data_IF_702505374418
#
_entry.id   IF_702505374418
#
_cell.length_a   1.000
_cell.length_b   1.000
_cell.length_c   1.000
_cell.angle_alpha   90.00
_cell.angle_beta   90.00
_cell.angle_gamma   90.00
#
_symmetry.space_group_name_H-M   'P 1'
#
loop_
_entity.id
_entity.type
_entity.pdbx_description
1 polymer ?
#
# COMPACT_ATOMS: atom_id res chain seq x y z
N UNK A 1 -43.39 -6.70 13.39
CA UNK A 1 -43.43 -8.64 13.01
C UNK A 1 -44.98 -8.26 12.87
N UNK A 2 -45.85 -8.10 12.09
CA UNK A 2 -47.40 -8.69 12.29
C UNK A 2 -47.85 -9.74 12.60
N UNK A 3 -48.86 -9.79 13.44
CA UNK A 3 -49.46 -11.20 13.87
C UNK A 3 -50.59 -11.60 12.99
N UNK A 4 -50.91 -13.09 12.24
CA UNK A 4 -51.48 -13.75 12.14
C UNK A 4 -52.97 -13.97 12.95
N UNK A 5 -54.21 -13.71 12.58
CA UNK A 5 -55.23 -14.57 13.19
C UNK A 5 -56.25 -15.75 12.41
N UNK A 6 -56.17 -16.67 12.75
CA UNK A 6 -56.92 -17.74 11.94
C UNK A 6 -58.51 -17.22 12.25
N UNK A 7 -59.17 -17.88 11.19
CA UNK A 7 -60.48 -17.77 11.20
C UNK A 7 -60.86 -19.27 11.57
N UNK A 8 -61.06 -19.43 12.49
CA UNK A 8 -61.94 -21.03 12.92
C UNK A 8 -63.83 -20.94 12.55
N UNK A 9 -63.93 -21.76 11.67
CA UNK A 9 -65.44 -22.15 11.14
C UNK A 9 -66.45 -22.34 12.32
N UNK A 10 -67.18 -21.43 12.34
CA UNK A 10 -68.47 -21.15 13.84
C UNK A 10 -68.90 -22.71 14.19
N UNK A 11 -68.68 -23.34 15.27
CA UNK A 11 -69.70 -24.04 16.08
C UNK A 11 -70.45 -23.59 17.08
N UNK A 12 -71.70 -23.48 16.30
CA UNK A 12 -73.12 -23.14 17.28
C UNK A 12 -72.82 -23.04 19.03
N UNK A 13 -72.24 -22.46 19.45
CA UNK A 13 -72.82 -21.86 20.94
C UNK A 13 -71.73 -20.56 22.12
N UNK A 14 -71.66 -19.49 21.35
CA UNK A 14 -71.59 -18.69 22.87
C UNK A 14 -70.33 -18.12 23.02
N UNK A 15 -69.26 -18.79 22.44
CA UNK A 15 -67.74 -18.42 23.16
C UNK A 15 -67.04 -17.66 22.29
N UNK A 16 -66.95 -16.41 22.23
CA UNK A 16 -66.20 -15.54 21.68
C UNK A 16 -64.58 -16.03 22.10
N UNK A 17 -63.93 -16.95 21.40
CA UNK A 17 -62.81 -17.35 21.11
C UNK A 17 -61.71 -16.73 20.46
N UNK A 18 -61.11 -16.07 21.58
CA UNK A 18 -59.79 -14.82 20.81
C UNK A 18 -58.83 -16.10 20.29
N UNK A 19 -58.74 -15.95 18.71
CA UNK A 19 -57.53 -16.90 18.29
C UNK A 19 -56.58 -16.56 18.83
N UNK A 20 -55.67 -17.70 18.92
CA UNK A 20 -54.53 -17.78 19.34
C UNK A 20 -53.11 -16.58 18.13
N UNK A 21 -52.90 -15.76 18.34
CA UNK A 21 -52.24 -15.13 17.74
C UNK A 21 -50.71 -15.60 17.50
N UNK A 22 -50.22 -16.38 16.46
CA UNK A 22 -49.18 -16.88 16.06
C UNK A 22 -48.18 -16.08 15.27
N UNK A 23 -46.61 -15.92 15.56
CA UNK A 23 -45.93 -15.34 14.59
C UNK A 23 -46.41 -15.91 13.24
N UNK A 24 -46.27 -14.77 12.30
CA UNK A 24 -46.29 -14.96 11.18
C UNK A 24 -45.24 -15.57 10.79
N UNK A 25 -45.27 -17.11 10.12
CA UNK A 25 -44.28 -17.98 9.36
C UNK A 25 -44.35 -17.32 8.08
N UNK A 26 -43.38 -17.79 7.25
CA UNK A 26 -43.31 -17.95 5.73
C UNK A 26 -43.99 -18.09 4.95
N UNK A 27 -44.99 -19.64 5.39
CA UNK A 27 -45.86 -19.89 4.33
C UNK A 27 -46.87 -19.28 4.60
N UNK A 28 -47.15 -17.93 5.47
CA UNK A 28 -48.38 -17.10 5.68
C UNK A 28 -48.21 -15.64 4.93
N UNK A 29 -46.84 -15.44 4.56
CA UNK A 29 -46.55 -14.57 3.37
C UNK A 29 -47.67 -14.15 2.09
N UNK A 30 -48.03 -12.74 1.82
CA UNK A 30 -48.36 -12.40 0.25
C UNK A 30 -47.02 -13.16 0.02
N UNK A 31 -47.35 -13.16 -1.80
CA UNK A 31 -46.57 -13.33 -2.96
C UNK A 31 -45.45 -12.15 -2.70
N UNK A 32 -46.08 -10.85 -2.67
CA UNK A 32 -45.10 -9.60 -2.87
C UNK A 32 -44.46 -9.52 -1.53
N UNK A 33 -44.78 -9.72 -0.09
CA UNK A 33 -43.76 -10.04 0.93
C UNK A 33 -42.55 -10.92 0.59
N UNK A 34 -42.99 -12.18 0.11
CA UNK A 34 -42.07 -13.36 -0.30
C UNK A 34 -40.92 -13.19 -0.95
N UNK A 35 -41.04 -12.04 -2.06
CA UNK A 35 -40.22 -12.29 -2.82
C UNK A 35 -39.43 -10.84 -2.48
N UNK A 36 -40.12 -9.92 -1.46
CA UNK A 36 -39.64 -8.76 -1.23
C UNK A 36 -38.18 -9.28 -0.09
N UNK A 37 -38.77 -10.38 0.68
CA UNK A 37 -38.01 -11.12 1.95
C UNK A 37 -36.78 -11.95 1.24
N UNK A 38 -37.03 -12.30 -0.24
CA UNK A 38 -36.18 -13.13 -0.90
C UNK A 38 -34.99 -12.05 -1.86
N UNK A 39 -35.34 -10.99 -2.10
CA UNK A 39 -34.38 -10.08 -2.48
C UNK A 39 -33.59 -9.71 -1.55
N UNK A 40 -34.52 -8.91 -0.51
CA UNK A 40 -33.37 -8.44 1.24
C UNK A 40 -32.39 -9.99 1.43
N UNK A 41 -32.64 -11.07 1.64
CA UNK A 41 -31.65 -12.23 1.62
C UNK A 41 -30.59 -12.42 0.65
N UNK A 42 -31.15 -11.99 -0.18
CA UNK A 42 -30.15 -12.24 -1.49
C UNK A 42 -29.31 -11.13 -1.90
N UNK A 43 -29.56 -9.83 -1.67
CA UNK A 43 -28.66 -8.68 -1.02
C UNK A 43 -27.58 -8.73 -0.43
N UNK A 44 -28.29 -9.23 0.90
CA UNK A 44 -27.38 -9.79 1.99
C UNK A 44 -26.43 -10.71 1.87
N UNK A 45 -26.75 -11.16 1.09
CA UNK A 45 -25.74 -12.76 0.75
C UNK A 45 -24.53 -12.18 -0.31
N UNK A 46 -25.00 -11.32 -1.39
CA UNK A 46 -24.51 -10.46 -2.68
C UNK A 46 -23.27 -9.84 -1.72
N UNK A 47 -23.14 -8.76 -0.47
CA UNK A 47 -22.88 -8.14 0.29
C UNK A 47 -22.03 -8.95 1.59
N UNK A 48 -22.25 -9.84 1.74
CA UNK A 48 -21.52 -10.82 2.39
C UNK A 48 -20.35 -11.20 1.58
N UNK A 49 -20.72 -11.93 0.27
CA UNK A 49 -19.84 -12.38 -0.51
C UNK A 49 -18.63 -11.58 -1.21
N UNK A 50 -19.57 -10.07 -1.52
CA UNK A 50 -18.35 -9.06 -1.50
C UNK A 50 -17.53 -8.85 -0.63
N UNK A 51 -17.91 -9.00 0.68
CA UNK A 51 -17.23 -8.79 1.77
C UNK A 51 -15.99 -10.00 2.16
N UNK A 52 -16.58 -10.96 1.96
CA UNK A 52 -15.28 -12.18 1.92
C UNK A 52 -14.31 -12.03 1.08
N UNK A 53 -14.87 -12.77 -0.46
CA UNK A 53 -14.14 -11.97 -1.53
C UNK A 53 -13.18 -11.36 -1.43
N UNK A 54 -12.92 -10.23 -0.75
CA UNK A 54 -13.02 -9.09 -1.24
C UNK A 54 -13.35 -8.73 -2.78
N UNK A 55 -13.72 -7.57 -3.35
CA UNK A 55 -13.75 -7.39 -5.01
C UNK A 55 -12.51 -7.51 -5.53
N UNK A 56 -12.53 -8.77 -6.05
CA UNK A 56 -11.16 -9.41 -7.02
C UNK A 56 -11.37 -7.64 -7.75
N UNK A 57 -9.87 -7.38 -7.72
CA UNK A 57 -8.95 -5.98 -8.04
C UNK A 57 -9.19 -6.46 -9.50
N UNK A 58 -10.13 -5.52 -10.44
CA UNK A 58 -10.18 -5.93 -11.44
C UNK A 58 -8.85 -5.54 -12.07
N UNK A 59 -8.68 -6.26 -13.56
CA UNK A 59 -7.42 -5.58 -14.22
C UNK A 59 -6.61 -4.66 -14.11
N UNK A 60 -7.75 -3.83 -14.47
CA UNK A 60 -7.41 -2.04 -14.72
C UNK A 60 -7.24 -1.56 -13.46
N UNK A 61 -8.12 -1.95 -11.96
CA UNK A 61 -7.24 -1.52 -10.43
C UNK A 61 -6.19 -2.47 -10.48
N UNK A 62 -5.40 -2.75 -10.39
CA UNK A 62 -4.64 -4.00 -10.47
C UNK A 62 -3.30 -3.19 -11.15
N UNK A 63 -3.26 -2.77 -12.39
CA UNK A 63 -2.84 -2.05 -13.47
C UNK A 63 -1.94 -0.70 -12.85
N UNK A 64 -3.96 0.13 -12.12
CA UNK A 64 -3.38 1.33 -12.06
C UNK A 64 -2.69 0.84 -10.17
N UNK A 65 -3.07 -0.25 -9.25
CA UNK A 65 -1.98 -0.26 -8.65
C UNK A 65 -0.62 -0.42 -8.61
N UNK A 66 -0.06 -0.92 -9.65
CA UNK A 66 1.10 -1.14 -10.15
C UNK A 66 1.86 -0.32 -10.77
N UNK A 67 0.80 0.76 -11.54
CA UNK A 67 1.23 1.78 -12.09
C UNK A 67 2.09 2.66 -10.92
N UNK A 68 1.36 3.02 -9.88
CA UNK A 68 1.79 3.63 -8.54
C UNK A 68 2.79 3.50 -7.95
N UNK A 69 3.31 1.91 -7.53
CA UNK A 69 4.06 1.47 -7.08
C UNK A 69 5.21 1.70 -7.67
N UNK A 70 5.31 1.59 -8.98
CA UNK A 70 6.33 1.93 -9.67
C UNK A 70 6.47 3.59 -9.75
N UNK A 71 6.06 4.10 -9.98
CA UNK A 71 6.29 5.65 -9.72
C UNK A 71 6.80 6.47 -8.62
N UNK A 72 6.04 5.34 -7.57
CA UNK A 72 6.99 6.08 -6.53
C UNK A 72 7.92 5.46 -5.60
N UNK A 73 8.29 4.41 -6.41
CA UNK A 73 9.22 3.43 -6.19
C UNK A 73 10.46 4.06 -5.92
N UNK A 74 11.36 3.95 -4.92
CA UNK A 74 12.69 4.43 -4.39
C UNK A 74 13.20 3.77 -3.43
N UNK A 75 14.48 3.43 -3.14
CA UNK A 75 15.54 3.27 -2.57
C UNK A 75 15.54 3.43 -0.99
N UNK A 76 14.68 3.01 0.16
CA UNK A 76 14.04 2.96 1.27
C UNK A 76 15.77 3.04 2.15
N UNK A 77 15.31 3.84 3.34
CA UNK A 77 16.49 4.45 3.91
C UNK A 77 16.76 3.41 4.93
N UNK A 78 18.45 2.75 4.88
CA UNK A 78 19.25 1.85 5.36
C UNK A 78 18.82 0.37 4.71
N UNK A 79 18.07 0.75 3.39
CA UNK A 79 17.96 -0.55 2.72
C UNK A 79 19.43 -0.60 1.84
N UNK A 80 19.99 -1.86 1.85
CA UNK A 80 21.26 -2.62 0.98
C UNK A 80 20.62 -2.52 -0.44
N UNK A 81 21.90 -2.48 -1.42
CA UNK A 81 21.70 -2.99 -2.85
C UNK A 81 20.75 -3.90 -3.33
N UNK A 82 21.30 -4.82 -2.51
CA UNK A 82 20.88 -6.07 -3.19
C UNK A 82 18.74 -6.27 -2.52
N UNK A 83 18.82 -5.91 -1.11
CA UNK A 83 16.84 -6.03 -0.66
C UNK A 83 16.59 -4.90 -1.90
N UNK A 84 17.07 -3.70 -2.23
CA UNK A 84 17.01 -2.39 -3.44
C UNK A 84 16.09 -3.42 -4.37
N UNK A 85 17.37 -4.12 -5.60
CA UNK A 85 17.32 -5.09 -6.53
C UNK A 85 16.02 -5.94 -6.02
N UNK A 86 16.08 -6.89 -5.47
CA UNK A 86 14.83 -7.55 -5.01
C UNK A 86 13.63 -7.39 -5.23
N UNK A 87 13.31 -5.44 -4.47
CA UNK A 87 12.18 -5.68 -4.24
C UNK A 87 11.97 -4.70 -5.96
N UNK A 88 12.87 -4.38 -6.44
CA UNK A 88 12.21 -3.82 -8.12
C UNK A 88 12.52 -4.84 -8.48
N UNK A 89 12.65 -6.12 -8.95
CA UNK A 89 12.92 -7.22 -9.77
C UNK A 89 11.16 -7.93 -9.30
N UNK A 90 10.81 -7.90 -8.19
CA UNK A 90 9.72 -8.41 -7.85
C UNK A 90 8.63 -7.14 -8.13
N UNK A 91 8.37 -6.06 -8.03
CA UNK A 91 7.50 -5.54 -9.20
C UNK A 91 7.52 -5.58 -10.71
N UNK A 92 8.48 -5.52 -11.08
CA UNK A 92 8.89 -5.87 -12.39
C UNK A 92 7.99 -7.47 -12.67
N UNK A 93 8.35 -8.15 -12.53
CA UNK A 93 8.06 -9.52 -12.11
C UNK A 93 6.22 -9.83 -11.66
N UNK A 94 5.71 -8.93 -11.08
CA UNK A 94 4.48 -8.72 -11.23
C UNK A 94 3.09 -7.77 -11.76
N UNK A 95 4.59 -6.56 -12.38
CA UNK A 95 4.14 -6.33 -13.71
C UNK A 95 3.65 -7.34 -14.83
N UNK A 96 4.79 -7.88 -15.21
CA UNK A 96 4.81 -8.87 -16.26
C UNK A 96 3.71 -10.18 -16.00
N UNK A 97 3.68 -10.69 -14.90
CA UNK A 97 2.08 -11.54 -14.43
C UNK A 97 0.91 -11.03 -15.43
N UNK A 98 0.58 -9.72 -15.10
CA UNK A 98 -0.65 -9.36 -15.84
C UNK A 98 -0.53 -8.39 -17.24
N UNK A 99 0.81 -8.84 -17.94
CA UNK A 99 1.21 -8.52 -19.71
C UNK A 99 0.99 -7.31 -19.28
N UNK A 100 1.80 -6.48 -18.53
CA UNK A 100 2.32 -4.93 -18.14
C UNK A 100 3.34 -5.00 -18.96
N UNK A 101 3.77 -4.49 -20.31
CA UNK A 101 5.12 -4.33 -20.60
C UNK A 101 5.97 -2.83 -20.50
N UNK A 102 6.92 -2.77 -19.80
CA UNK A 102 7.63 -1.48 -20.07
C UNK A 102 9.17 -1.70 -20.80
N UNK A 103 9.22 -0.60 -21.51
CA UNK A 103 10.62 -0.89 -22.04
C UNK A 103 11.97 -0.73 -20.96
N UNK A 104 12.57 -1.56 -21.81
CA UNK A 104 14.18 -1.46 -21.23
C UNK A 104 14.78 -0.19 -20.65
N UNK A 105 14.80 0.56 -21.83
CA UNK A 105 15.17 2.39 -21.11
C UNK A 105 14.28 2.66 -19.86
N UNK A 106 12.94 2.59 -19.81
CA UNK A 106 12.66 3.20 -19.10
C UNK A 106 12.54 2.00 -17.55
N UNK A 107 12.64 0.59 -17.53
CA UNK A 107 13.34 0.34 -15.93
C UNK A 107 14.70 0.66 -15.74
N UNK A 108 15.64 0.68 -16.46
CA UNK A 108 17.02 0.80 -16.28
C UNK A 108 16.83 2.79 -15.83
N UNK A 109 16.22 3.56 -16.62
CA UNK A 109 16.16 4.73 -16.08
C UNK A 109 15.66 4.70 -14.77
N UNK A 110 14.43 4.05 -14.04
CA UNK A 110 13.81 4.03 -13.31
C UNK A 110 14.79 3.66 -11.87
N UNK A 111 15.10 2.30 -12.31
CA UNK A 111 16.35 1.63 -11.56
C UNK A 111 17.32 2.36 -11.12
N UNK A 112 18.07 3.48 -11.57
CA UNK A 112 19.22 4.17 -11.34
C UNK A 112 18.30 5.82 -10.39
N UNK A 113 17.41 6.66 -11.22
CA UNK A 113 16.70 7.53 -10.80
C UNK A 113 16.26 7.54 -9.30
N UNK A 114 15.82 6.22 -9.01
CA UNK A 114 15.17 5.52 -7.61
C UNK A 114 16.31 5.41 -6.51
N UNK A 115 17.73 5.38 -6.62
CA UNK A 115 18.55 5.19 -5.71
C UNK A 115 18.68 6.36 -4.97
N UNK A 116 19.47 5.89 -3.73
CA UNK A 116 19.49 7.13 -2.32
C UNK A 116 20.66 7.87 -2.86
N UNK A 117 21.31 9.31 -2.41
CA UNK A 117 22.15 10.30 -3.35
C UNK A 117 23.82 9.84 -2.34
N UNK A 118 23.91 8.70 -1.81
CA UNK A 118 25.23 8.01 -1.60
C UNK A 118 25.86 7.11 -2.88
N UNK A 119 24.86 7.19 -3.85
CA UNK A 119 24.83 6.49 -5.41
C UNK A 119 24.98 7.03 -6.12
N UNK A 120 25.22 8.69 -5.53
CA UNK A 120 25.10 9.83 -7.10
C UNK A 120 26.02 9.60 -8.05
N UNK A 121 27.72 9.63 -7.40
CA UNK A 121 28.50 9.68 -8.49
C UNK A 121 28.32 8.09 -9.56
N UNK A 122 27.86 7.27 -8.89
CA UNK A 122 27.88 5.75 -9.81
C UNK A 122 26.71 6.12 -10.98
N UNK A 123 25.55 6.66 -10.40
CA UNK A 123 24.21 6.91 -11.22
C UNK A 123 24.83 7.90 -12.19
N UNK A 124 25.47 9.12 -11.88
CA UNK A 124 26.17 9.80 -13.15
C UNK A 124 26.83 9.28 -13.97
N UNK A 125 27.76 8.24 -13.84
CA UNK A 125 28.68 7.51 -14.59
C UNK A 125 27.54 6.44 -15.38
N UNK A 126 26.64 6.43 -14.85
CA UNK A 126 26.01 5.55 -15.66
C UNK A 126 25.32 5.82 -16.89
N UNK A 127 24.53 6.99 -16.32
CA UNK A 127 23.56 8.00 -17.14
C UNK A 127 24.70 8.62 -18.79
N UNK A 128 26.12 8.76 -18.15
CA UNK A 128 26.82 9.41 -19.44
C UNK A 128 27.60 8.64 -19.79
N UNK A 129 27.65 7.04 -19.46
CA UNK A 129 28.46 6.17 -20.25
C UNK A 129 27.67 5.35 -21.36
N UNK A 130 26.59 6.10 -22.04
CA UNK A 130 25.47 5.06 -22.86
C UNK A 130 25.20 3.92 -22.07
N UNK A 131 25.41 3.28 -21.08
CA UNK A 131 25.30 1.91 -20.25
C UNK A 131 23.99 1.73 -19.82
N UNK A 132 23.44 2.66 -19.74
CA UNK A 132 21.51 2.70 -19.55
C UNK A 132 21.29 1.41 -20.91
N UNK A 133 21.53 2.50 -22.51
CA UNK A 133 20.67 1.93 -23.71
C UNK A 133 21.04 0.59 -24.12
N UNK A 134 22.66 0.28 -23.44
CA UNK A 134 23.01 -0.85 -24.07
C UNK A 134 22.82 -2.38 -23.00
N UNK A 135 22.81 -1.91 -21.84
CA UNK A 135 22.87 -2.84 -20.60
C UNK A 135 20.91 -2.74 -19.99
N UNK A 136 21.34 -4.03 -19.52
CA UNK A 136 19.43 -4.04 -18.60
C UNK A 136 20.12 -3.96 -16.66
N UNK A 137 19.09 -3.54 -16.05
CA UNK A 137 19.35 -3.33 -14.63
C UNK A 137 19.73 -4.33 -14.03
N UNK A 138 19.67 -5.59 -14.24
CA UNK A 138 20.64 -6.88 -13.66
C UNK A 138 21.28 -6.55 -13.79
N UNK A 139 22.50 -6.20 -15.05
CA UNK A 139 23.67 -5.80 -15.22
C UNK A 139 24.10 -4.48 -14.24
N UNK A 140 22.88 -3.33 -14.02
CA UNK A 140 23.02 -2.58 -13.73
C UNK A 140 23.45 -2.70 -12.35
N UNK A 141 22.50 -3.50 -11.65
CA UNK A 141 22.75 -4.18 -10.45
C UNK A 141 24.38 -4.73 -10.10
N UNK A 142 24.65 -5.74 -11.06
CA UNK A 142 26.18 -5.93 -10.78
C UNK A 142 26.96 -4.95 -10.86
N UNK A 143 26.95 -3.90 -11.54
CA UNK A 143 28.13 -2.42 -11.52
C UNK A 143 28.22 -2.17 -9.79
N UNK A 144 26.47 -1.48 -9.38
CA UNK A 144 26.37 -1.25 -8.43
C UNK A 144 26.47 -2.37 -6.81
N UNK A 145 26.43 -3.11 -6.85
CA UNK A 145 26.72 -3.86 -6.14
C UNK A 145 28.37 -4.21 -6.10
N UNK A 146 29.14 -4.02 -7.02
CA UNK A 146 30.72 -3.90 -6.71
C UNK A 146 30.86 -2.96 -6.51
N UNK A 147 30.38 -1.42 -6.62
CA UNK A 147 30.89 -0.28 -5.31
C UNK A 147 29.71 -0.29 -4.72
N UNK A 148 29.58 -0.95 -4.11
CA UNK A 148 28.39 -0.83 -2.34
C UNK A 148 29.17 -0.51 -1.28
N UNK A 149 31.23 -0.82 -1.10
CA UNK A 149 31.67 -0.18 -0.20
C UNK A 149 31.88 1.46 -0.87
N UNK A 150 32.17 1.64 -1.26
CA UNK A 150 32.05 3.41 -2.10
C UNK A 150 30.90 3.94 -1.94
N UNK A 151 30.02 3.36 -2.32
CA UNK A 151 28.47 4.14 -1.98
C UNK A 151 28.14 4.23 -0.10
N UNK A 152 28.61 3.43 0.57
CA UNK A 152 28.62 3.55 2.02
C UNK A 152 29.60 4.33 2.27
N UNK A 153 30.68 4.63 1.70
CA UNK A 153 32.18 5.57 2.43
C UNK A 153 31.07 7.08 2.17
N UNK A 154 30.92 6.95 0.66
CA UNK A 154 29.53 8.66 0.30
C UNK A 154 28.79 8.95 1.41
N UNK A 155 28.08 7.82 1.80
CA UNK A 155 27.10 8.10 3.09
C UNK A 155 27.42 8.25 4.11
N UNK A 156 28.84 7.83 4.61
CA UNK A 156 28.96 8.58 5.74
C UNK A 156 30.13 9.74 5.72
N UNK A 157 30.29 10.39 4.52
CA UNK A 157 30.35 11.58 4.03
C UNK A 157 29.44 12.43 3.79
N UNK A 158 28.47 11.92 3.32
CA UNK A 158 27.08 12.94 3.56
C UNK A 158 26.49 12.78 5.08
N UNK A 159 26.27 12.09 5.58
CA UNK A 159 26.08 12.42 6.76
C UNK A 159 26.64 13.13 7.82
N UNK A 160 28.07 13.23 7.32
CA UNK A 160 28.67 14.05 8.01
C UNK A 160 28.28 15.50 7.77
N UNK A 161 28.52 15.81 6.47
CA UNK A 161 28.47 17.36 6.37
C UNK A 161 26.99 17.67 6.56
N UNK A 162 26.17 16.71 6.23
CA UNK A 162 24.78 17.21 7.04
C UNK A 162 24.63 17.51 8.72
N UNK A 163 25.31 16.73 9.19
CA UNK A 163 25.94 17.12 10.76
C UNK A 163 26.29 18.18 11.05
N UNK A 164 27.28 18.83 9.92
CA UNK A 164 28.10 20.28 10.63
C UNK A 164 27.21 21.12 9.62
N UNK A 165 26.32 21.14 8.99
CA UNK A 165 24.89 22.03 8.62
C UNK A 165 23.88 21.93 9.69
N UNK A 166 24.47 21.52 10.68
CA UNK A 166 23.49 22.36 11.80
C UNK A 166 23.44 23.61 11.80
N UNK A 167 22.33 24.09 11.72
CA UNK A 167 22.07 25.82 11.81
C UNK A 167 23.08 26.26 12.38
N UNK A 168 23.39 27.33 11.49
CA UNK A 168 24.96 28.56 12.69
C UNK A 168 24.69 28.99 13.94
N UNK A 169 22.98 28.89 14.17
CA UNK A 169 22.47 29.06 15.37
C UNK A 169 22.44 28.17 16.69
N UNK A 170 22.01 26.80 15.78
CA UNK A 170 22.20 25.70 17.01
C UNK A 170 23.46 25.64 16.95
N UNK A 171 24.55 25.98 16.47
CA UNK A 171 25.96 25.23 16.61
C UNK A 171 26.46 26.63 17.68
N UNK A 172 25.69 27.76 17.58
CA UNK A 172 26.08 28.72 18.33
C UNK A 172 25.20 28.48 19.82
N UNK A 173 24.49 28.01 19.68
CA UNK A 173 23.28 27.92 20.99
C UNK A 173 24.13 26.59 22.08
N UNK A 174 24.93 25.66 21.37
CA UNK A 174 25.81 24.07 21.62
C UNK A 174 26.94 24.73 21.93
N UNK A 175 27.45 26.00 21.86
CA UNK A 175 28.73 26.54 22.38
C UNK A 175 28.36 27.21 23.22
N UNK A 176 26.97 28.40 23.61
CA UNK A 176 26.82 28.84 24.33
C UNK A 176 26.42 28.28 25.83
N UNK A 177 25.35 26.98 25.60
CA UNK A 177 25.40 26.01 26.68
C UNK A 177 26.23 25.03 27.32
N UNK A 178 27.53 25.04 26.92
CA UNK A 178 28.28 24.54 26.67
C UNK A 178 29.61 25.44 27.83
N UNK A 179 29.79 26.53 27.15
CA UNK A 179 30.49 27.42 27.99
C UNK A 179 29.61 27.94 29.45
N UNK A 180 28.17 27.70 29.99
CA UNK A 180 27.87 27.87 30.49
C UNK A 180 28.02 26.75 31.64
N UNK A 181 27.84 25.77 31.09
CA UNK A 181 28.18 24.51 31.76
C UNK A 181 29.63 24.24 32.62
N UNK A 182 30.65 24.80 31.79
CA UNK A 182 31.69 24.98 31.63
C UNK A 182 32.37 26.22 33.04
N UNK A 183 31.25 26.61 33.35
CA UNK A 183 31.09 27.86 34.56
C UNK A 183 32.33 29.34 34.02
N UNK A 184 32.74 29.49 32.98
CA UNK A 184 33.35 30.58 32.80
C UNK A 184 32.69 31.76 32.60
N UNK A 185 31.56 31.88 33.07
CA UNK A 185 30.68 33.14 32.73
C UNK A 185 30.84 33.57 34.23
N UNK A 186 31.30 34.47 35.00
CA UNK A 186 31.43 35.25 36.06
C UNK A 186 32.84 36.07 36.48
N UNK A 187 33.52 36.48 35.48
CA UNK A 187 34.44 37.83 35.65
C UNK A 187 34.25 38.97 35.81
#
# INVERSE_FOLDING_TARGET
MGTFRDTLVEGEEGAFHLGTERPRVYSDLSPEDKESHYTNAKDIWDNVKMLLEGSELTKEDRESQLYDDFEHFHQKKRETIHNYYVRFTKLINDMRKIKMTMPRMQLNSKFVNSMLPEWGRFVTTVKLNIRLKESNYDQLYAYFKQHEAHANENKMMLERFTQYTVDPLCRILEIITQWKIDGLAES
#
